data_IF_403774402704
#
_entry.id   IF_403774402704
#
_cell.length_a   1.000
_cell.length_b   1.000
_cell.length_c   1.000
_cell.angle_alpha   90.00
_cell.angle_beta   90.00
_cell.angle_gamma   90.00
#
_symmetry.space_group_name_H-M   'P 1'
#
loop_
_entity.id
_entity.type
_entity.pdbx_description
1 polymer ?
#
# COMPACT_ATOMS: atom_id res chain seq x y z
N UNK A 1 6.79 24.65 29.22
CA UNK A 1 6.70 24.06 28.37
C UNK A 1 5.55 22.90 28.51
N UNK A 2 4.66 22.18 27.89
CA UNK A 2 4.10 21.50 28.30
C UNK A 2 3.98 20.07 27.48
N UNK A 3 3.98 18.99 28.46
CA UNK A 3 4.19 17.80 27.59
C UNK A 3 2.86 16.97 27.65
N UNK A 4 2.25 16.62 26.71
CA UNK A 4 1.09 15.73 26.07
C UNK A 4 1.38 14.22 25.76
N UNK A 5 1.15 13.43 26.29
CA UNK A 5 0.63 11.73 26.30
C UNK A 5 0.19 11.64 24.71
N UNK A 6 0.59 11.20 23.92
CA UNK A 6 -0.24 10.48 22.54
C UNK A 6 -0.21 9.10 23.09
N UNK A 7 -1.86 8.92 22.38
CA UNK A 7 -2.06 7.58 22.44
C UNK A 7 -1.74 6.78 21.41
N UNK A 8 -1.58 5.27 22.17
CA UNK A 8 -0.47 4.09 21.42
C UNK A 8 -1.48 4.06 20.31
N UNK A 9 -0.94 3.82 18.57
CA UNK A 9 -1.81 3.61 17.31
C UNK A 9 -2.06 1.55 17.66
N UNK A 10 -3.30 1.55 17.41
CA UNK A 10 -3.85 0.27 17.09
C UNK A 10 -3.98 0.04 15.86
N UNK A 11 -3.65 -0.89 15.08
CA UNK A 11 -3.84 -1.06 13.59
C UNK A 11 -4.75 -2.13 13.96
N UNK A 12 -5.44 -2.67 12.69
CA UNK A 12 -6.63 -3.91 12.45
C UNK A 12 -6.60 -4.12 11.03
N UNK A 13 -6.49 -3.44 9.68
CA UNK A 13 -6.77 -3.75 8.40
C UNK A 13 -6.01 -2.52 7.41
N UNK A 14 -5.79 -3.12 6.57
CA UNK A 14 -4.74 -2.29 5.49
C UNK A 14 -5.48 -2.55 4.21
N UNK A 15 -6.38 -1.67 3.28
CA UNK A 15 -7.05 -1.81 2.09
C UNK A 15 -6.50 -0.43 1.30
N UNK A 16 -5.89 -0.63 0.09
CA UNK A 16 -5.51 -2.38 0.23
C UNK A 16 -4.58 -3.11 0.94
N UNK A 17 -4.09 -4.50 1.19
CA UNK A 17 -2.83 -4.68 1.66
C UNK A 17 -1.56 -5.04 0.57
N UNK A 18 -1.89 -4.68 -0.52
CA UNK A 18 -0.81 -5.56 -1.96
C UNK A 18 -1.06 -3.99 -2.86
N UNK A 19 0.13 -3.33 -2.95
CA UNK A 19 0.63 -2.70 -4.21
C UNK A 19 2.02 -2.72 -5.04
N UNK A 20 1.88 -1.88 -5.75
CA UNK A 20 3.15 -1.99 -6.96
C UNK A 20 4.21 -1.72 -6.40
N UNK A 21 5.11 -2.67 -6.62
CA UNK A 21 6.52 -2.68 -6.46
C UNK A 21 7.16 -1.35 -6.68
N UNK A 22 6.41 -0.47 -8.16
CA UNK A 22 7.08 1.09 -7.84
C UNK A 22 6.90 2.02 -7.29
N UNK A 23 5.77 1.61 -6.20
CA UNK A 23 5.71 2.60 -5.22
C UNK A 23 3.73 3.32 -5.22
N UNK A 24 3.73 4.43 -5.03
CA UNK A 24 2.51 5.32 -5.00
C UNK A 24 1.53 4.39 -4.88
N UNK A 25 1.42 2.91 -4.16
CA UNK A 25 -0.38 3.05 -3.78
C UNK A 25 -0.77 3.41 -2.68
N UNK A 26 -2.18 4.01 -2.45
CA UNK A 26 -3.15 5.00 -1.64
C UNK A 26 -3.10 3.42 -0.59
N UNK A 27 -2.89 2.89 0.59
CA UNK A 27 -3.14 2.09 1.80
C UNK A 27 -4.01 3.01 2.57
N UNK A 28 -5.17 2.96 3.05
CA UNK A 28 -6.20 2.97 3.65
C UNK A 28 -5.69 2.33 5.09
N UNK A 29 -5.11 2.29 6.34
CA UNK A 29 -4.94 2.00 7.78
C UNK A 29 -6.17 2.56 8.79
N UNK A 30 -7.03 0.88 8.67
CA UNK A 30 -7.96 1.21 9.73
C UNK A 30 -7.48 0.48 11.19
N UNK A 31 -7.97 1.51 12.26
CA UNK A 31 -7.24 1.08 13.43
C UNK A 31 -8.27 2.22 14.48
N UNK A 32 -7.58 2.71 15.27
CA UNK A 32 -7.81 3.41 16.46
C UNK A 32 -6.29 4.29 17.17
N UNK A 33 -6.42 5.62 17.59
CA UNK A 33 -5.61 5.90 18.38
C UNK A 33 -4.81 6.99 17.20
N UNK A 34 -5.40 7.48 16.30
CA UNK A 34 -5.25 8.59 15.34
C UNK A 34 -5.60 9.67 15.80
N UNK A 35 -4.40 11.10 16.11
CA UNK A 35 -5.14 11.90 16.47
C UNK A 35 -4.68 13.25 15.28
N UNK A 36 -5.71 14.52 15.32
CA UNK A 36 -4.74 15.76 13.88
C UNK A 36 -4.05 15.89 14.69
N UNK A 37 -3.35 16.84 13.99
CA UNK A 37 -2.27 17.75 14.18
C UNK A 37 -1.18 16.50 14.62
N UNK A 38 -1.17 15.52 15.02
CA UNK A 38 0.17 14.01 15.30
C UNK A 38 0.59 13.94 13.77
N UNK A 39 1.93 13.85 13.97
CA UNK A 39 2.82 13.69 12.35
C UNK A 39 2.89 11.95 12.92
N UNK A 40 1.89 11.46 12.21
CA UNK A 40 1.63 9.78 12.47
C UNK A 40 2.59 9.24 10.86
N UNK A 41 3.34 8.52 11.17
CA UNK A 41 4.18 7.71 10.15
C UNK A 41 3.55 6.25 9.83
N UNK A 42 3.86 5.56 8.86
CA UNK A 42 3.52 4.32 8.28
C UNK A 42 5.12 3.47 7.79
N UNK A 43 5.39 2.84 8.37
CA UNK A 43 6.84 2.01 8.14
C UNK A 43 6.22 0.62 7.28
N UNK A 44 6.96 0.85 5.92
CA UNK A 44 6.73 -0.40 5.07
C UNK A 44 7.91 -1.42 5.27
N UNK A 45 8.31 -2.05 6.43
CA UNK A 45 9.63 -2.98 7.04
C UNK A 45 10.60 -2.24 6.51
N UNK A 46 11.52 -2.59 5.97
CA UNK A 46 12.85 -1.98 5.56
C UNK A 46 12.86 -1.38 4.35
N UNK A 47 11.71 -1.23 3.23
CA UNK A 47 11.19 -0.44 2.20
C UNK A 47 11.47 0.87 2.40
N UNK A 48 10.89 1.56 3.89
CA UNK A 48 10.88 2.53 3.71
C UNK A 48 10.00 3.37 5.29
N UNK A 49 9.63 4.58 5.42
CA UNK A 49 8.73 4.95 5.87
C UNK A 49 8.55 6.40 5.40
N UNK A 50 6.94 6.70 5.77
CA UNK A 50 6.11 7.39 4.87
C UNK A 50 5.12 8.60 5.77
N UNK A 51 4.53 9.79 5.58
CA UNK A 51 3.96 10.33 6.71
C UNK A 51 2.54 10.22 6.06
N UNK A 52 1.90 9.60 7.18
CA UNK A 52 0.43 9.58 6.78
C UNK A 52 -0.54 11.05 6.97
N UNK A 53 -1.73 10.90 5.99
CA UNK A 53 -2.57 11.44 6.15
C UNK A 53 -3.70 10.87 6.89
N UNK A 54 -4.19 12.51 8.07
CA UNK A 54 -5.16 11.77 8.85
C UNK A 54 -6.43 12.14 8.21
N UNK A 55 -7.16 11.03 8.45
CA UNK A 55 -8.70 11.03 7.88
C UNK A 55 -9.71 10.91 8.82
N UNK A 56 -9.55 10.11 10.20
CA UNK A 56 -10.44 10.39 11.13
C UNK A 56 -9.30 9.86 12.72
N UNK A 57 -10.04 9.83 13.39
CA UNK A 57 -9.77 8.92 14.73
C UNK A 57 -9.68 7.63 14.77
N UNK A 58 -9.87 6.70 13.98
CA UNK A 58 -9.77 5.45 13.72
C UNK A 58 -9.47 4.94 11.72
N UNK A 59 -8.83 6.26 11.32
CA UNK A 59 -8.39 5.94 9.93
C UNK A 59 -6.97 6.66 9.47
N UNK A 60 -6.49 6.83 8.50
CA UNK A 60 -5.13 7.27 8.09
C UNK A 60 -5.11 6.82 6.52
N UNK A 61 -4.34 7.05 6.13
CA UNK A 61 -3.72 6.90 4.63
C UNK A 61 -2.42 6.88 4.26
N UNK A 62 -1.88 6.20 4.03
CA UNK A 62 -0.61 6.13 3.46
C UNK A 62 -0.12 5.92 1.94
N UNK A 63 0.64 6.39 1.54
CA UNK A 63 1.18 6.37 0.20
C UNK A 63 2.51 5.16 0.26
N UNK A 64 2.25 4.29 -0.09
CA UNK A 64 3.50 3.08 -0.60
C UNK A 64 4.95 4.09 -0.86
N UNK A 65 6.07 3.59 -0.25
CA UNK A 65 7.13 3.56 -1.00
C UNK A 65 7.54 2.95 -2.32
N UNK A 66 8.57 3.04 -2.98
CA UNK A 66 9.32 2.28 -4.02
C UNK A 66 9.65 0.92 -3.25
N UNK A 67 9.07 -0.40 -3.67
CA UNK A 67 9.74 -0.78 -2.86
C UNK A 67 9.85 -2.53 -3.77
N UNK A 68 10.33 -3.24 -4.24
CA UNK A 68 10.74 -3.97 -4.76
C UNK A 68 10.09 -5.42 -4.30
N UNK A 69 9.60 -6.04 -5.11
CA UNK A 69 8.65 -7.36 -4.65
C UNK A 69 8.50 -8.21 -3.13
N UNK A 70 7.66 -8.71 -3.09
CA UNK A 70 7.44 -9.35 -1.85
C UNK A 70 6.70 -8.50 -0.64
N UNK A 71 6.51 -9.64 0.11
CA UNK A 71 5.84 -9.15 1.56
C UNK A 71 6.66 -8.64 2.40
N UNK A 72 6.24 -7.37 3.14
CA UNK A 72 6.93 -6.15 4.17
C UNK A 72 6.15 -6.51 5.45
N UNK A 73 6.72 -6.14 6.56
CA UNK A 73 5.51 -6.00 7.49
C UNK A 73 5.52 -4.57 7.56
N UNK A 74 4.09 -4.34 7.92
CA UNK A 74 3.45 -2.95 8.36
C UNK A 74 3.41 -2.37 9.80
N UNK A 75 3.36 -1.12 9.93
CA UNK A 75 3.81 -0.74 11.12
C UNK A 75 3.35 0.98 11.36
N UNK A 76 2.91 1.58 12.50
CA UNK A 76 2.55 2.88 12.33
C UNK A 76 3.34 3.65 13.69
N UNK A 77 3.48 4.85 13.51
CA UNK A 77 4.01 5.25 14.75
C UNK A 77 3.29 6.37 15.27
N UNK A 78 3.33 7.23 16.20
CA UNK A 78 2.61 8.78 16.51
C UNK A 78 3.63 9.64 17.22
N UNK A 79 4.83 8.84 17.24
CA UNK A 79 6.05 9.97 17.79
C UNK A 79 7.36 9.27 17.03
N UNK A 80 7.22 8.82 15.86
CA UNK A 80 8.49 8.23 14.94
C UNK A 80 9.38 6.90 15.52
N UNK A 81 9.31 6.93 16.86
CA UNK A 81 9.86 5.93 17.83
C UNK A 81 9.33 4.53 18.01
N UNK A 82 8.00 4.23 18.73
CA UNK A 82 7.12 3.93 18.99
C UNK A 82 6.09 3.33 18.30
N UNK A 83 6.72 1.88 17.43
CA UNK A 83 6.06 1.67 16.43
C UNK A 83 4.85 0.72 16.52
N UNK A 84 3.71 0.16 16.25
CA UNK A 84 2.36 -1.05 16.24
C UNK A 84 3.38 -2.27 15.94
N UNK A 85 2.84 -3.30 16.96
CA UNK A 85 3.47 -4.43 16.78
C UNK A 85 2.43 -5.56 16.45
N UNK A 86 1.10 -5.30 15.75
CA UNK A 86 0.01 -6.32 15.47
C UNK A 86 0.20 -7.43 14.47
N UNK A 87 1.52 -7.12 13.52
CA UNK A 87 2.18 -7.70 12.67
C UNK A 87 1.66 -8.03 11.28
N UNK A 88 0.55 -6.66 10.95
CA UNK A 88 0.04 -6.43 9.69
C UNK A 88 1.14 -6.51 8.58
N UNK A 89 1.01 -7.06 7.24
CA UNK A 89 1.75 -7.27 6.42
C UNK A 89 1.25 -6.55 4.92
N UNK A 90 1.96 -5.72 4.43
CA UNK A 90 2.30 -5.11 2.85
C UNK A 90 2.96 -6.15 1.86
N UNK A 91 1.59 -6.20 0.92
CA UNK A 91 2.50 -7.20 -0.16
C UNK A 91 2.98 -6.02 -2.00
N UNK A 92 4.24 -5.70 -1.78
CA UNK A 92 4.21 -5.02 -3.02
C UNK A 92 4.46 -6.24 -3.97
N UNK A 93 3.71 -6.28 -4.84
CA UNK A 93 3.31 -7.15 -6.27
C UNK A 93 4.01 -6.32 -7.54
N UNK A 94 5.05 -7.19 -8.32
CA UNK A 94 5.27 -6.90 -9.86
C UNK A 94 4.39 -6.44 -10.50
N UNK A 95 4.22 -5.42 -10.88
CA UNK A 95 3.48 -4.84 -12.20
C UNK A 95 3.54 -6.01 -13.30
N UNK A 96 2.54 -6.72 -13.84
CA UNK A 96 2.54 -7.81 -14.91
C UNK A 96 2.85 -6.87 -16.34
N UNK A 97 3.83 -6.76 -16.73
CA UNK A 97 4.48 -6.12 -17.79
C UNK A 97 3.33 -5.39 -19.10
N UNK A 98 2.59 -4.43 -19.44
CA UNK A 98 1.83 -4.26 -20.40
C UNK A 98 1.09 -5.45 -21.58
N UNK A 99 -0.12 -5.71 -21.60
CA UNK A 99 -0.54 -6.93 -22.02
C UNK A 99 -0.42 -6.12 -23.54
N UNK A 100 -0.13 -6.92 -24.50
CA UNK A 100 -0.44 -6.08 -25.69
C UNK A 100 -1.37 -7.22 -26.58
N UNK A 101 -2.32 -6.74 -27.24
CA UNK A 101 -3.22 -7.69 -28.24
C UNK A 101 -3.10 -7.31 -29.79
N UNK A 102 -2.96 -8.72 -30.31
CA UNK A 102 -2.63 -8.51 -31.58
C UNK A 102 -3.34 -9.57 -32.31
N UNK A 103 -4.47 -9.18 -33.13
CA UNK A 103 -4.51 -8.13 -34.31
C UNK A 103 -5.71 -7.18 -33.28
N UNK A 104 -5.12 -5.49 -33.34
CA UNK A 104 -6.08 -4.78 -33.21
C UNK A 104 -7.57 -4.52 -33.68
N UNK A 105 -7.60 -5.03 -34.41
CA UNK A 105 -8.78 -4.98 -35.12
C UNK A 105 -9.46 -6.60 -35.98
N UNK A 106 -10.83 -6.47 -36.52
CA UNK A 106 -11.18 -7.87 -36.88
C UNK A 106 -12.56 -7.22 -37.57
N UNK A 107 -13.09 -8.26 -38.17
CA UNK A 107 -14.40 -8.30 -39.31
C UNK A 107 -15.27 -8.20 -38.33
N UNK A 108 -16.55 -7.71 -38.45
CA UNK A 108 -18.02 -6.99 -37.61
C UNK A 108 -18.66 -8.91 -37.23
N UNK A 109 -18.24 -9.70 -38.30
CA UNK A 109 -18.81 -11.34 -38.63
C UNK A 109 -18.27 -11.71 -37.40
N UNK A 110 -17.22 -11.24 -36.43
CA UNK A 110 -16.02 -12.12 -36.13
C UNK A 110 -15.66 -12.95 -36.61
N UNK A 111 -15.05 -13.94 -35.48
CA UNK A 111 -13.88 -15.26 -35.84
C UNK A 111 -12.47 -14.88 -35.93
N UNK A 112 -11.81 -13.40 -35.40
CA UNK A 112 -10.73 -13.12 -35.23
C UNK A 112 -10.08 -13.43 -33.74
N UNK A 113 -8.95 -14.41 -34.06
CA UNK A 113 -8.30 -14.90 -32.74
C UNK A 113 -7.62 -13.75 -32.29
N UNK A 114 -7.44 -13.43 -30.72
CA UNK A 114 -6.51 -12.66 -30.79
C UNK A 114 -5.28 -13.38 -29.58
N UNK A 115 -4.13 -13.00 -30.12
CA UNK A 115 -2.91 -12.94 -29.41
C UNK A 115 -3.05 -12.13 -28.16
N UNK A 116 -3.09 -12.79 -26.64
CA UNK A 116 -2.81 -11.81 -25.91
C UNK A 116 -0.92 -11.80 -25.23
N UNK A 117 0.16 -11.11 -25.51
CA UNK A 117 1.03 -11.35 -24.97
C UNK A 117 1.56 -10.92 -23.85
N UNK A 118 1.48 -10.61 -22.76
CA UNK A 118 1.96 -9.93 -21.23
C UNK A 118 3.17 -10.53 -20.61
N UNK A 119 4.06 -9.64 -20.41
CA UNK A 119 5.39 -9.70 -19.50
C UNK A 119 4.80 -10.21 -17.61
N UNK A 120 5.28 -11.33 -17.59
CA UNK A 120 6.03 -11.90 -16.18
C UNK A 120 4.20 -12.54 -15.46
N UNK A 121 3.12 -12.74 -16.26
CA UNK A 121 2.89 -13.79 -16.01
C UNK A 121 3.60 -15.51 -15.28
N UNK A 122 3.69 -15.36 -14.45
CA UNK A 122 4.45 -16.40 -13.59
C UNK A 122 3.35 -17.70 -12.90
N UNK A 123 3.02 -19.07 -13.20
CA UNK A 123 1.95 -19.32 -13.10
C UNK A 123 1.86 -19.48 -11.95
#
# INVERSE_FOLDING_TARGET
ATFWFLPTPVISELVPSLGAEEGGTAVMVVGSGFSPGVQTECRFGMKGVVRASWLSATSIMCTSPRGGGGNTSFEVSNNGVDFTTQGLRFGFMRSVGAATLSPSQGPHTGGTTITVTARGLTR
#
